data_IF_627225056530
#
_entry.id   IF_627225056530
#
_cell.length_a   1.000
_cell.length_b   1.000
_cell.length_c   1.000
_cell.angle_alpha   90.00
_cell.angle_beta   90.00
_cell.angle_gamma   90.00
#
_symmetry.space_group_name_H-M   'P 1'
#
loop_
_entity.id
_entity.type
_entity.pdbx_description
1 polymer ?
#
# COMPACT_ATOMS: atom_id res chain seq x y z
N UNK A 1 -3.06 -26.15 0.51
CA UNK A 1 -1.70 -25.08 -0.94
C UNK A 1 -2.27 -23.43 -0.20
N UNK A 2 -0.91 -22.99 -0.10
CA UNK A 2 -1.40 -21.21 0.04
C UNK A 2 -2.09 -20.87 -0.42
N UNK A 3 -3.00 -19.78 -0.42
CA UNK A 3 -3.54 -18.53 -1.23
C UNK A 3 -2.51 -17.42 -1.58
N UNK A 4 -2.14 -17.55 -3.22
CA UNK A 4 -1.50 -16.34 -3.58
C UNK A 4 -1.64 -15.14 -4.63
N UNK A 5 -1.74 -13.93 -4.18
CA UNK A 5 -2.05 -12.85 -4.75
C UNK A 5 -1.21 -12.33 -6.09
N UNK A 6 -1.46 -12.93 -7.56
CA UNK A 6 -0.97 -12.46 -8.65
C UNK A 6 -1.24 -11.13 -8.98
N UNK A 7 -0.29 -10.71 -9.72
CA UNK A 7 -0.45 -9.08 -10.04
C UNK A 7 -1.24 -9.34 -11.83
N UNK A 8 -1.86 -8.99 -12.00
CA UNK A 8 -1.94 -8.75 -13.95
C UNK A 8 -2.48 -8.01 -14.19
N UNK A 9 -2.83 -7.37 -15.58
CA UNK A 9 -3.37 -6.74 -16.31
C UNK A 9 -4.12 -7.44 -17.79
N UNK A 10 -5.15 -6.34 -17.75
CA UNK A 10 -5.87 -6.63 -19.16
C UNK A 10 -5.07 -6.22 -20.53
N UNK A 11 -5.14 -6.92 -21.52
CA UNK A 11 -4.11 -6.39 -22.44
C UNK A 11 -5.39 -6.02 -23.64
N UNK A 12 -6.31 -6.55 -23.60
CA UNK A 12 -7.53 -6.21 -24.30
C UNK A 12 -7.85 -7.18 -25.21
N UNK A 13 -7.17 -8.57 -24.72
CA UNK A 13 -7.86 -9.79 -25.45
C UNK A 13 -7.42 -10.90 -24.19
N UNK A 14 -6.72 -10.40 -23.39
CA UNK A 14 -6.53 -11.79 -22.15
C UNK A 14 -5.82 -11.35 -20.96
N UNK A 15 -6.22 -11.85 -20.16
CA UNK A 15 -5.20 -11.75 -18.40
C UNK A 15 -4.08 -12.05 -18.86
N UNK A 16 -2.70 -11.14 -18.60
CA UNK A 16 -1.56 -11.43 -18.84
C UNK A 16 -1.17 -11.08 -17.20
N UNK A 17 -0.40 -12.02 -16.35
CA UNK A 17 0.14 -12.13 -15.57
C UNK A 17 1.55 -10.93 -15.40
N UNK A 18 1.46 -10.03 -14.26
CA UNK A 18 2.92 -9.28 -14.51
C UNK A 18 4.18 -9.82 -14.38
N UNK A 19 4.21 -10.99 -13.49
CA UNK A 19 5.21 -11.77 -13.00
C UNK A 19 5.30 -13.19 -13.43
N UNK A 20 6.09 -14.09 -14.14
CA UNK A 20 6.06 -15.28 -14.42
C UNK A 20 5.49 -15.99 -13.42
N UNK A 21 5.01 -16.68 -13.55
CA UNK A 21 4.15 -18.58 -12.75
C UNK A 21 3.41 -19.22 -13.63
N UNK A 22 3.82 -20.21 -12.86
CA UNK A 22 3.41 -21.33 -13.19
C UNK A 22 2.00 -21.91 -12.90
N UNK A 23 1.28 -22.09 -13.52
CA UNK A 23 -0.37 -22.54 -13.92
C UNK A 23 -0.56 -23.89 -14.12
N UNK A 24 -0.74 -24.72 -13.33
CA UNK A 24 -1.65 -25.80 -13.78
C UNK A 24 -2.47 -26.07 -14.73
N UNK A 25 -2.87 -26.67 -16.01
CA UNK A 25 -4.07 -26.54 -16.80
C UNK A 25 -5.61 -26.95 -15.18
N UNK A 26 -6.78 -26.55 -15.32
CA UNK A 26 -7.43 -26.55 -14.46
C UNK A 26 -7.25 -26.27 -12.98
N UNK A 27 -6.49 -25.08 -12.82
CA UNK A 27 -6.21 -24.53 -11.35
C UNK A 27 -7.08 -23.80 -11.49
N UNK A 28 -8.45 -23.68 -10.42
CA UNK A 28 -9.33 -22.59 -9.63
C UNK A 28 -8.33 -21.44 -9.05
N UNK A 29 -8.68 -20.24 -10.05
CA UNK A 29 -8.73 -18.77 -9.93
C UNK A 29 -9.89 -17.77 -8.97
N UNK A 30 -9.22 -16.98 -8.51
CA UNK A 30 -9.96 -16.15 -8.02
C UNK A 30 -10.03 -14.64 -8.63
N UNK A 31 -11.03 -14.40 -9.28
CA UNK A 31 -10.66 -13.13 -10.39
C UNK A 31 -11.40 -11.86 -9.21
N UNK A 32 -10.21 -10.89 -9.32
CA UNK A 32 -10.21 -9.84 -8.57
C UNK A 32 -10.37 -8.88 -9.79
N UNK A 33 -11.37 -7.64 -10.30
CA UNK A 33 -11.04 -6.69 -11.25
C UNK A 33 -10.89 -5.52 -10.02
N UNK A 34 -9.81 -4.95 -10.53
CA UNK A 34 -9.59 -3.43 -9.44
C UNK A 34 -10.04 -1.92 -10.70
N UNK A 35 -10.81 -1.64 -10.33
CA UNK A 35 -10.96 -0.47 -11.11
C UNK A 35 -10.12 1.34 -11.16
N UNK A 36 -10.38 1.85 -12.36
CA UNK A 36 -9.12 2.68 -11.91
C UNK A 36 -9.07 3.22 -10.88
N UNK A 37 -8.20 3.82 -9.94
CA UNK A 37 -8.74 5.12 -9.19
C UNK A 37 -9.74 6.35 -9.35
N UNK A 38 -10.89 6.62 -8.91
CA UNK A 38 -11.46 7.83 -9.08
C UNK A 38 -10.70 9.06 -8.99
N UNK A 39 -11.23 10.19 -9.03
CA UNK A 39 -10.18 11.45 -8.56
C UNK A 39 -9.97 11.95 -7.43
N UNK A 40 -10.81 11.63 -6.67
CA UNK A 40 -10.99 11.61 -5.55
C UNK A 40 -9.80 10.84 -4.73
N UNK A 41 -9.79 9.53 -5.33
CA UNK A 41 -8.77 8.06 -5.02
C UNK A 41 -7.38 8.62 -5.05
N UNK A 42 -7.27 9.63 -6.47
CA UNK A 42 -6.24 10.16 -6.80
C UNK A 42 -5.50 11.03 -6.05
N UNK A 43 -6.32 11.96 -5.65
CA UNK A 43 -6.09 13.20 -5.02
C UNK A 43 -5.66 12.87 -3.37
N UNK A 44 -6.05 11.71 -3.03
CA UNK A 44 -6.05 11.38 -1.52
C UNK A 44 -4.53 10.75 -1.78
N UNK A 45 -4.10 9.21 -2.94
CA UNK A 45 -3.18 9.27 -2.64
C UNK A 45 -1.52 10.35 -3.05
N UNK A 46 -1.93 11.19 -4.03
CA UNK A 46 -1.23 12.08 -3.83
C UNK A 46 -0.93 13.28 -2.59
N UNK A 47 -1.98 13.80 -1.86
CA UNK A 47 -2.06 14.15 -0.63
C UNK A 47 -0.95 13.18 0.13
N UNK A 48 -1.16 12.09 0.81
CA UNK A 48 -0.64 10.78 1.62
C UNK A 48 0.72 10.72 1.02
N UNK A 49 1.43 10.74 0.11
CA UNK A 49 2.52 10.93 -0.91
C UNK A 49 3.14 11.93 -0.02
N UNK A 50 2.73 13.23 -0.39
CA UNK A 50 3.82 14.35 -0.42
C UNK A 50 3.32 14.09 1.51
N UNK A 51 2.55 13.99 2.18
CA UNK A 51 2.39 13.72 3.71
C UNK A 51 3.75 13.28 4.12
N UNK A 52 3.77 11.84 3.23
CA UNK A 52 4.44 10.93 4.12
C UNK A 52 6.19 11.73 3.32
N UNK A 53 6.24 12.01 2.51
CA UNK A 53 7.45 12.70 2.40
C UNK A 53 7.78 13.68 2.82
N UNK A 54 7.22 14.34 3.49
CA UNK A 54 7.33 15.81 4.47
C UNK A 54 7.98 14.83 5.75
N UNK A 55 7.32 14.02 6.45
CA UNK A 55 7.23 13.40 7.57
C UNK A 55 9.00 12.46 7.60
N UNK A 56 9.50 12.24 6.50
CA UNK A 56 10.56 12.26 6.38
C UNK A 56 12.25 12.50 5.86
N UNK A 57 11.13 13.96 5.65
CA UNK A 57 11.95 15.02 4.94
C UNK A 57 13.63 15.52 5.56
N UNK A 58 14.45 16.12 4.90
CA UNK A 58 15.14 17.07 5.85
C UNK A 58 14.46 17.97 6.70
N UNK A 59 13.78 18.93 6.52
CA UNK A 59 12.24 19.51 7.41
C UNK A 59 11.52 19.25 7.94
N UNK A 60 11.74 17.67 8.57
CA UNK A 60 10.95 17.05 9.32
C UNK A 60 11.26 17.71 10.80
N UNK A 61 10.01 18.37 11.40
CA UNK A 61 10.54 19.23 12.72
C UNK A 61 10.56 18.02 13.71
N UNK A 62 11.93 18.37 14.68
CA UNK A 62 12.03 17.56 16.06
C UNK A 62 10.36 17.69 17.08
N UNK A 63 10.37 16.42 17.41
CA UNK A 63 9.37 16.04 18.14
C UNK A 63 9.91 16.01 19.56
N UNK A 64 9.90 16.49 20.44
CA UNK A 64 10.99 16.50 21.58
C UNK A 64 9.95 16.09 22.93
N UNK A 65 9.87 15.53 24.00
CA UNK A 65 9.52 14.89 24.93
C UNK A 65 8.94 16.10 25.48
N UNK A 66 9.08 17.08 26.11
CA UNK A 66 8.17 18.26 26.25
C UNK A 66 7.35 18.68 25.61
N UNK A 67 6.92 18.34 24.63
CA UNK A 67 5.48 18.06 23.51
C UNK A 67 4.41 17.52 24.05
N UNK A 68 4.68 16.10 25.41
CA UNK A 68 4.04 15.21 25.83
C UNK A 68 3.01 15.80 26.53
N UNK A 69 1.87 15.99 26.36
CA UNK A 69 1.09 16.46 27.17
C UNK A 69 0.54 16.04 28.66
N UNK A 70 0.68 14.37 28.44
CA UNK A 70 0.48 13.28 29.40
C UNK A 70 1.13 12.54 29.21
N UNK A 71 2.13 11.98 30.04
CA UNK A 71 3.20 10.70 29.79
C UNK A 71 2.08 9.38 29.52
N UNK A 72 2.63 8.42 29.01
CA UNK A 72 1.95 7.19 29.05
C UNK A 72 2.97 6.00 29.80
N UNK A 73 2.21 5.82 31.26
CA UNK A 73 3.02 5.09 32.12
C UNK A 73 3.73 3.39 31.33
N UNK A 74 2.56 3.21 30.36
CA UNK A 74 2.94 1.81 29.80
C UNK A 74 3.66 1.82 28.93
N UNK A 75 4.22 3.19 28.11
CA UNK A 75 5.17 3.36 27.33
C UNK A 75 6.68 2.96 28.21
N UNK A 76 7.25 1.56 27.86
CA UNK A 76 8.77 1.21 28.28
C UNK A 76 9.65 2.01 27.26
N UNK A 77 9.70 3.05 27.33
CA UNK A 77 11.23 4.13 26.81
C UNK A 77 12.43 3.13 27.44
N UNK A 78 12.86 2.58 26.53
CA UNK A 78 14.14 1.41 27.03
C UNK A 78 15.04 2.60 27.25
#
# INVERSE_FOLDING_TARGET
>A
METITLRAHFDGKQILLNDPYELQPNTNLLVLVIPPPDAEQRAWLTLSAQGLNAAYGADEPDYPTTLIKEPNPAYEAG
#
